data_IF_958098451203
#
_entry.id   IF_958098451203
#
_cell.length_a   1.000
_cell.length_b   1.000
_cell.length_c   1.000
_cell.angle_alpha   90.00
_cell.angle_beta   90.00
_cell.angle_gamma   90.00
#
_symmetry.space_group_name_H-M   'P 1'
#
loop_
_entity.id
_entity.type
_entity.pdbx_description
1 polymer ?
#
# COMPACT_ATOMS: atom_id res chain seq x y z
N UNK A 1 -1.03 -1.81 -19.92
CA UNK A 1 -0.65 -3.31 -19.84
C UNK A 1 0.76 -2.86 -20.78
N UNK A 2 1.79 -3.74 -20.21
CA UNK A 2 3.09 -3.52 -20.71
C UNK A 2 3.80 -5.07 -20.67
N UNK A 3 4.20 -5.60 -21.86
CA UNK A 3 4.66 -7.19 -22.55
C UNK A 3 4.56 -6.94 -23.71
N UNK A 4 4.90 -8.44 -24.39
CA UNK A 4 4.57 -8.95 -25.60
C UNK A 4 3.53 -10.40 -25.51
N UNK A 5 2.74 -10.22 -26.69
CA UNK A 5 1.94 -11.00 -27.08
C UNK A 5 2.01 -11.77 -28.75
N UNK A 6 1.67 -13.02 -28.50
CA UNK A 6 1.58 -14.15 -29.45
C UNK A 6 0.08 -14.84 -29.72
N UNK A 7 -0.29 -14.98 -31.09
CA UNK A 7 -1.33 -15.27 -31.08
C UNK A 7 -2.23 -16.92 -30.62
N UNK A 8 -2.92 -16.97 -29.91
CA UNK A 8 -3.08 -18.61 -29.09
C UNK A 8 -3.76 -19.57 -30.21
N UNK A 9 -2.66 -20.11 -30.90
CA UNK A 9 -3.73 -21.53 -32.09
C UNK A 9 -5.06 -22.19 -31.66
N UNK A 10 -5.06 -21.90 -30.46
CA UNK A 10 -6.18 -23.35 -29.72
C UNK A 10 -7.31 -21.91 -29.65
N UNK A 11 -7.29 -20.22 -29.93
CA UNK A 11 -8.38 -19.73 -30.06
C UNK A 11 -9.14 -19.81 -31.19
N UNK A 12 -10.41 -20.05 -31.39
CA UNK A 12 -10.82 -19.96 -32.57
C UNK A 12 -11.95 -18.65 -32.12
N UNK A 13 -12.29 -17.23 -33.03
CA UNK A 13 -12.73 -15.81 -32.64
C UNK A 13 -14.10 -16.44 -32.99
N UNK A 14 -15.13 -16.61 -32.10
CA UNK A 14 -16.52 -16.69 -31.86
C UNK A 14 -17.05 -18.51 -32.30
N UNK A 15 -16.28 -19.23 -31.92
CA UNK A 15 -16.63 -20.72 -31.83
C UNK A 15 -17.45 -20.77 -29.99
N UNK A 16 -17.73 -22.25 -30.03
CA UNK A 16 -17.96 -22.17 -28.65
C UNK A 16 -17.05 -22.63 -27.66
N UNK A 17 -17.09 -21.75 -26.67
CA UNK A 17 -15.81 -22.68 -25.80
C UNK A 17 -16.77 -23.58 -24.49
N UNK A 18 -16.08 -24.61 -24.82
CA UNK A 18 -16.51 -26.39 -24.28
C UNK A 18 -16.33 -25.73 -22.26
N UNK A 19 -16.81 -26.27 -22.00
CA UNK A 19 -16.80 -26.18 -20.65
C UNK A 19 -16.12 -27.40 -19.61
N UNK A 20 -14.77 -27.59 -19.63
CA UNK A 20 -14.14 -28.61 -19.31
C UNK A 20 -14.24 -29.01 -17.80
N UNK A 21 -15.27 -28.64 -17.15
CA UNK A 21 -16.13 -29.23 -16.16
C UNK A 21 -17.53 -29.89 -16.45
N UNK A 22 -17.09 -31.33 -16.09
CA UNK A 22 -18.59 -31.68 -16.64
C UNK A 22 -19.23 -32.38 -15.61
N UNK A 23 -19.14 -32.41 -14.36
CA UNK A 23 -19.88 -32.75 -13.04
C UNK A 23 -20.48 -31.42 -13.00
N UNK A 24 -19.97 -30.13 -12.89
CA UNK A 24 -20.90 -28.82 -12.33
C UNK A 24 -21.72 -28.60 -13.60
N UNK A 25 -23.36 -28.20 -13.56
CA UNK A 25 -24.01 -27.52 -14.38
C UNK A 25 -23.67 -26.41 -14.53
N UNK A 26 -22.42 -26.09 -15.15
CA UNK A 26 -21.84 -25.02 -15.78
C UNK A 26 -22.32 -25.15 -17.83
N UNK A 27 -22.75 -24.29 -18.31
CA UNK A 27 -23.03 -23.94 -19.64
C UNK A 27 -21.58 -23.64 -20.45
N UNK A 28 -21.72 -24.02 -21.69
CA UNK A 28 -21.09 -23.99 -22.68
C UNK A 28 -21.11 -22.57 -23.24
N UNK A 29 -19.93 -22.14 -23.68
CA UNK A 29 -20.15 -20.54 -24.18
C UNK A 29 -20.37 -20.68 -25.25
N UNK A 30 -21.52 -20.33 -25.65
CA UNK A 30 -21.50 -19.97 -27.40
C UNK A 30 -21.12 -18.87 -27.56
N UNK A 31 -20.83 -18.41 -29.58
CA UNK A 31 -20.23 -17.80 -29.72
C UNK A 31 -18.97 -16.70 -28.86
N UNK A 32 -17.99 -17.00 -28.41
CA UNK A 32 -17.42 -16.71 -28.04
C UNK A 32 -16.84 -14.98 -28.45
N UNK A 33 -16.69 -14.11 -28.01
CA UNK A 33 -16.26 -12.98 -28.66
C UNK A 33 -15.15 -12.39 -27.12
N UNK A 34 -14.31 -12.95 -26.71
CA UNK A 34 -13.06 -12.85 -26.17
C UNK A 34 -12.37 -13.15 -27.37
N UNK A 35 -11.02 -12.79 -27.12
CA UNK A 35 -9.90 -13.35 -27.74
C UNK A 35 -8.62 -14.15 -26.53
N UNK A 36 -8.15 -15.29 -26.49
CA UNK A 36 -6.85 -15.31 -26.04
C UNK A 36 -5.63 -15.34 -26.61
N UNK A 37 -4.93 -15.33 -25.93
CA UNK A 37 -2.76 -14.97 -25.99
C UNK A 37 -2.09 -15.45 -25.42
N UNK A 38 -1.54 -15.65 -25.81
CA UNK A 38 0.36 -16.10 -25.19
C UNK A 38 0.68 -14.90 -24.70
N UNK A 39 0.42 -14.38 -23.98
CA UNK A 39 1.37 -12.93 -22.92
C UNK A 39 2.62 -13.02 -22.22
N UNK A 40 3.58 -12.74 -22.70
CA UNK A 40 4.87 -12.41 -22.27
C UNK A 40 4.85 -11.26 -21.18
N UNK A 41 5.57 -11.40 -20.03
CA UNK A 41 6.04 -10.53 -19.10
C UNK A 41 7.56 -9.58 -19.54
N UNK A 42 7.03 -8.53 -19.79
CA UNK A 42 8.66 -7.47 -20.51
C UNK A 42 9.73 -7.92 -19.36
N UNK A 43 10.73 -8.22 -20.20
CA UNK A 43 12.49 -8.26 -19.30
C UNK A 43 12.30 -7.43 -18.42
N UNK A 44 13.06 -7.88 -17.40
CA UNK A 44 13.51 -6.80 -16.00
C UNK A 44 15.16 -6.45 -16.17
N UNK A 45 14.91 -5.25 -17.26
CA UNK A 45 16.48 -5.26 -17.26
C UNK A 45 17.58 -4.45 -16.23
N UNK A 46 16.84 -4.15 -15.32
CA UNK A 46 17.22 -3.57 -14.31
C UNK A 46 16.49 -4.03 -12.71
N UNK A 47 17.11 -4.09 -11.75
CA UNK A 47 16.88 -4.98 -10.55
C UNK A 47 16.13 -4.34 -9.82
N UNK A 48 14.76 -5.18 -9.30
CA UNK A 48 13.30 -4.10 -8.76
C UNK A 48 14.41 -3.27 -7.71
N UNK A 49 13.51 -2.07 -7.21
CA UNK A 49 13.55 -1.01 -5.88
C UNK A 49 12.29 -1.00 -5.09
N UNK A 50 12.68 -1.23 -4.14
CA UNK A 50 11.52 -0.49 -2.61
C UNK A 50 11.50 0.38 -2.43
N UNK A 51 10.89 0.90 -3.97
CA UNK A 51 10.82 2.25 -3.79
C UNK A 51 8.98 2.86 -4.36
N UNK A 52 8.54 3.71 -3.73
CA UNK A 52 6.47 3.83 -3.96
C UNK A 52 7.11 4.58 -4.97
N UNK A 53 6.16 4.46 -6.31
CA UNK A 53 6.23 5.20 -7.55
C UNK A 53 5.89 6.41 -7.62
N UNK A 54 6.60 7.43 -8.02
CA UNK A 54 5.69 8.73 -8.65
C UNK A 54 3.99 8.63 -8.77
N UNK A 55 3.68 9.54 -8.12
CA UNK A 55 2.26 9.76 -8.24
C UNK A 55 1.26 8.59 -7.41
N UNK A 56 1.54 7.68 -6.42
CA UNK A 56 1.38 7.11 -5.95
C UNK A 56 0.14 8.17 -5.18
N UNK A 57 -1.93 7.21 -4.97
CA UNK A 57 -2.05 8.08 -4.06
C UNK A 57 -2.32 7.06 -2.77
N UNK A 58 -1.84 7.37 -1.19
CA UNK A 58 -2.16 6.81 -0.43
C UNK A 58 -3.31 6.41 0.21
N UNK A 59 -3.69 5.09 0.45
CA UNK A 59 -5.18 4.62 0.79
C UNK A 59 -5.15 5.60 2.59
N UNK A 60 -6.71 6.08 3.02
CA UNK A 60 -6.91 6.87 4.24
C UNK A 60 -6.17 5.87 5.18
N UNK A 61 -5.68 6.97 6.32
CA UNK A 61 -4.95 6.42 7.75
C UNK A 61 -6.44 5.32 7.82
N UNK A 62 -5.68 3.98 8.37
CA UNK A 62 -6.73 3.24 9.26
C UNK A 62 -6.55 3.34 11.00
N UNK A 63 -5.17 3.53 10.95
CA UNK A 63 -4.73 3.84 12.36
C UNK A 63 -5.16 5.27 13.43
N UNK A 64 -5.73 4.76 14.12
CA UNK A 64 -6.26 5.88 15.08
C UNK A 64 -5.09 6.39 15.52
N UNK A 65 -5.85 7.69 16.65
CA UNK A 65 -4.68 7.81 17.93
C UNK A 65 -3.87 6.72 19.15
N UNK A 66 -5.00 6.34 19.26
CA UNK A 66 -4.52 5.29 20.03
C UNK A 66 -3.96 3.98 19.46
N UNK A 67 -4.47 3.60 18.65
CA UNK A 67 -3.37 2.63 17.83
C UNK A 67 -1.71 3.24 17.81
N UNK A 68 -1.79 4.30 17.73
CA UNK A 68 0.08 4.82 17.91
C UNK A 68 0.36 4.90 18.95
N UNK A 69 -0.60 5.20 19.94
CA UNK A 69 0.17 5.06 21.53
C UNK A 69 0.32 3.47 21.94
N UNK A 70 -0.67 3.30 21.96
CA UNK A 70 -0.52 1.00 22.10
C UNK A 70 0.93 0.64 21.25
N UNK A 71 0.53 1.22 20.33
CA UNK A 71 2.07 1.00 19.48
C UNK A 71 3.44 1.34 20.05
N UNK A 72 3.38 2.73 20.32
CA UNK A 72 4.80 3.29 20.80
C UNK A 72 4.99 2.51 21.84
N UNK A 73 3.84 2.43 22.66
CA UNK A 73 4.42 1.85 24.37
C UNK A 73 4.23 0.31 24.31
N UNK A 74 4.42 0.03 23.45
CA UNK A 74 4.65 -2.00 23.48
C UNK A 74 3.40 -2.68 23.68
N UNK A 75 2.56 -2.07 23.67
CA UNK A 75 1.40 -2.99 24.11
C UNK A 75 1.13 -2.63 25.53
N UNK A 76 -0.44 -3.53 25.50
CA UNK A 76 -0.64 -3.98 27.08
C UNK A 76 -0.03 -5.29 27.27
N UNK A 77 1.36 -4.96 27.85
CA UNK A 77 2.11 -6.79 28.37
C UNK A 77 3.30 -6.27 28.53
N UNK A 78 4.30 -5.40 28.04
CA UNK A 78 5.58 -5.16 27.84
C UNK A 78 5.69 -4.42 29.64
N UNK A 79 5.71 -4.95 31.02
CA UNK A 79 5.82 -4.80 31.79
C UNK A 79 7.14 -3.35 32.18
N UNK A 80 6.69 -2.19 32.08
CA UNK A 80 6.95 -1.23 33.25
C UNK A 80 6.32 -1.53 34.50
N UNK A 81 6.89 -2.39 35.52
CA UNK A 81 6.52 -2.36 37.02
C UNK A 81 5.92 -1.35 37.16
N UNK A 82 4.82 -1.23 37.67
CA UNK A 82 4.35 -0.87 38.42
C UNK A 82 4.97 -0.94 39.83
N UNK A 83 6.28 -0.02 39.68
CA UNK A 83 7.31 0.51 41.53
C UNK A 83 6.46 1.10 41.90
N UNK A 84 5.41 0.87 42.24
CA UNK A 84 4.86 1.68 43.66
C UNK A 84 6.15 1.73 44.95
N UNK A 85 6.97 2.78 44.17
CA UNK A 85 7.93 2.92 45.63
C UNK A 85 9.09 4.20 45.12
N UNK A 86 8.88 5.49 45.89
CA UNK A 86 9.81 5.56 45.85
C UNK A 86 9.97 7.63 45.38
N UNK A 87 9.13 8.40 46.52
CA UNK A 87 9.62 9.61 46.75
C UNK A 87 10.39 10.64 45.60
N UNK A 88 9.87 11.48 45.59
CA UNK A 88 10.71 13.37 45.58
C UNK A 88 11.08 13.67 44.40
N UNK A 89 10.81 14.57 43.44
CA UNK A 89 11.62 15.16 42.64
C UNK A 89 10.74 15.75 41.28
N UNK A 90 10.72 17.41 42.36
CA UNK A 90 10.28 18.45 40.78
C UNK A 90 11.04 18.27 40.02
N UNK A 91 10.53 18.65 38.69
CA UNK A 91 11.24 19.20 37.68
C UNK A 91 10.68 19.79 36.19
N UNK A 92 9.98 20.49 36.01
CA UNK A 92 10.48 21.69 35.08
C UNK A 92 10.23 21.31 33.52
N UNK A 93 9.62 22.00 33.22
CA UNK A 93 9.56 21.55 31.59
C UNK A 93 10.89 21.46 31.02
N UNK A 94 10.95 21.70 29.83
CA UNK A 94 11.54 22.28 28.28
C UNK A 94 11.63 20.96 27.25
N UNK A 95 10.47 20.06 26.83
CA UNK A 95 10.51 19.11 25.48
C UNK A 95 9.59 19.18 24.99
N UNK A 96 8.08 20.36 24.92
CA UNK A 96 7.39 21.14 24.05
C UNK A 96 7.92 20.93 23.07
N UNK A 97 8.76 20.47 22.37
CA UNK A 97 9.42 20.96 20.55
C UNK A 97 10.00 19.67 20.04
N UNK A 98 9.07 18.51 19.96
CA UNK A 98 9.03 17.51 19.53
C UNK A 98 8.20 18.11 18.05
N UNK A 99 8.86 18.27 16.81
CA UNK A 99 8.32 18.04 15.61
C UNK A 99 7.85 16.88 15.57
N UNK A 100 6.51 16.88 15.92
CA UNK A 100 5.32 15.49 15.23
C UNK A 100 4.84 16.18 14.05
N UNK A 101 5.34 16.03 12.41
CA UNK A 101 4.77 15.95 11.34
C UNK A 101 3.63 15.44 10.97
N UNK A 102 3.19 15.01 11.99
CA UNK A 102 1.61 14.03 11.74
C UNK A 102 0.57 15.30 13.02
N UNK A 103 0.63 16.24 13.93
CA UNK A 103 -0.20 16.86 14.55
C UNK A 103 -0.21 18.43 14.61
N UNK A 104 0.50 18.88 13.22
CA UNK A 104 0.01 20.51 12.78
C UNK A 104 0.23 20.58 11.29
N UNK A 105 -1.00 20.66 10.79
CA UNK A 105 -1.31 21.88 9.70
C UNK A 105 -1.07 21.55 8.29
N UNK A 106 -2.10 21.36 7.32
CA UNK A 106 -1.99 21.33 6.21
C UNK A 106 -0.94 21.66 5.04
N UNK A 107 0.09 20.99 4.46
CA UNK A 107 1.07 21.37 4.03
C UNK A 107 0.62 22.40 3.06
N UNK A 108 1.66 23.77 3.51
CA UNK A 108 1.51 24.91 2.02
C UNK A 108 2.79 24.50 1.29
N UNK A 109 2.91 23.67 0.40
CA UNK A 109 3.85 23.76 -0.39
C UNK A 109 3.70 24.83 -1.40
N UNK A 110 4.41 26.21 -0.92
CA UNK A 110 4.34 27.33 -1.28
C UNK A 110 4.79 28.40 -0.72
N UNK A 111 5.84 28.79 -0.18
CA UNK A 111 7.10 29.56 0.09
C UNK A 111 8.46 29.63 0.34
N UNK A 112 8.92 29.84 -0.94
CA UNK A 112 10.38 29.68 -0.78
C UNK A 112 10.57 31.48 -1.25
N UNK A 113 10.75 32.20 -0.63
CA UNK A 113 10.91 33.60 -0.63
C UNK A 113 12.48 33.99 -1.45
N UNK A 114 12.06 34.34 -2.93
CA UNK A 114 13.23 35.72 -3.10
C UNK A 114 13.78 36.53 -2.10
N UNK A 115 15.18 36.17 -2.09
CA UNK A 115 15.35 37.61 -1.53
C UNK A 115 17.04 37.86 -1.82
N UNK A 116 16.89 38.78 -2.76
CA UNK A 116 18.59 39.71 -3.22
C UNK A 116 19.60 39.56 -2.42
N UNK A 117 20.68 39.41 -2.86
CA UNK A 117 21.82 40.56 -2.87
C UNK A 117 23.20 40.33 -3.89
#
# INVERSE_FOLDING_TARGET
MSGSVLPNPDCIPGSTYYSPLSNDDLPDIKNDRSLSVLYFFPKQLTPHSSVILPGVKRPARVLSANDLEVTRYGGRGRGRGWDRGGNGGRGNGFDRNRNDPFQSRPNNYGQSYGNDR
#
